data_IF_137537521850
#
_entry.id   IF_137537521850
#
_cell.length_a   1.000
_cell.length_b   1.000
_cell.length_c   1.000
_cell.angle_alpha   90.00
_cell.angle_beta   90.00
_cell.angle_gamma   90.00
#
_symmetry.space_group_name_H-M   'P 1'
#
loop_
_entity.id
_entity.type
_entity.pdbx_description
1 polymer ?
#
# COMPACT_ATOMS: atom_id res chain seq x y z
N UNK A 1 9.45 19.08 19.17
CA UNK A 1 9.01 17.28 19.23
C UNK A 1 10.08 17.28 20.60
N UNK A 2 9.81 16.48 20.95
CA UNK A 2 10.41 15.70 21.85
C UNK A 2 11.67 15.09 21.50
N UNK A 3 13.30 15.86 21.70
CA UNK A 3 14.27 15.33 21.39
C UNK A 3 14.98 13.69 21.86
N UNK A 4 14.12 13.37 22.24
CA UNK A 4 14.62 11.52 22.79
C UNK A 4 13.97 10.81 21.17
N UNK A 5 12.55 11.59 20.58
CA UNK A 5 12.35 10.78 19.50
C UNK A 5 12.53 11.34 18.07
N UNK A 6 13.30 12.59 18.25
CA UNK A 6 14.35 12.51 16.98
C UNK A 6 15.45 12.05 16.80
N UNK A 7 15.64 11.04 17.87
CA UNK A 7 16.80 9.72 17.87
C UNK A 7 16.97 9.06 17.21
N UNK A 8 15.14 8.45 17.01
CA UNK A 8 14.57 7.18 17.04
C UNK A 8 15.38 7.28 15.17
N UNK A 9 15.31 6.23 14.60
CA UNK A 9 16.01 5.56 13.48
C UNK A 9 14.60 5.83 12.49
N UNK A 10 13.74 5.60 12.84
CA UNK A 10 12.54 6.34 12.03
C UNK A 10 12.37 7.44 11.73
N UNK A 11 12.53 8.32 12.99
CA UNK A 11 12.22 9.83 13.19
C UNK A 11 13.00 10.30 11.61
N UNK A 12 12.24 11.40 10.82
CA UNK A 12 12.66 12.03 8.95
C UNK A 12 12.09 13.25 8.88
N UNK A 13 12.75 14.41 10.09
CA UNK A 13 11.71 15.15 10.35
C UNK A 13 10.24 15.37 10.07
N UNK A 14 10.02 14.56 10.66
CA UNK A 14 8.32 14.52 10.69
C UNK A 14 7.75 15.74 11.14
N UNK A 15 6.83 16.43 10.65
CA UNK A 15 5.95 17.61 11.51
C UNK A 15 5.50 18.01 12.37
N UNK A 16 5.12 16.53 12.91
CA UNK A 16 4.00 16.92 13.81
C UNK A 16 4.30 14.74 14.81
N UNK A 17 4.39 14.63 15.90
CA UNK A 17 4.00 13.66 16.32
C UNK A 17 3.34 13.68 17.58
N UNK A 18 2.19 13.40 17.90
CA UNK A 18 1.18 13.53 18.94
C UNK A 18 1.01 11.86 19.89
N UNK A 19 1.21 12.08 21.19
CA UNK A 19 0.44 11.02 21.72
C UNK A 19 -1.20 11.52 22.19
N UNK A 20 -2.23 10.57 22.07
CA UNK A 20 -3.06 10.92 23.07
C UNK A 20 -3.33 10.08 23.91
N UNK A 21 -3.98 10.13 24.34
CA UNK A 21 -5.25 9.20 25.27
C UNK A 21 -6.21 9.95 26.09
N UNK A 22 -7.29 8.92 26.41
CA UNK A 22 -8.53 8.86 26.51
C UNK A 22 -8.60 8.44 28.27
N UNK A 23 -8.71 8.76 29.46
CA UNK A 23 -8.63 7.81 30.93
C UNK A 23 -10.29 6.92 30.58
N UNK A 24 -11.14 7.46 30.26
CA UNK A 24 -12.73 7.76 30.69
C UNK A 24 -13.17 5.85 29.48
N UNK A 25 -12.41 6.19 28.40
CA UNK A 25 -12.83 4.70 26.93
C UNK A 25 -11.44 3.87 27.55
N UNK A 26 -10.16 4.37 27.88
CA UNK A 26 -8.71 3.88 28.16
C UNK A 26 -8.38 4.15 26.67
N UNK A 27 -8.86 5.03 25.81
CA UNK A 27 -8.04 5.28 24.32
C UNK A 27 -6.97 5.76 24.59
N UNK A 28 -5.85 5.30 23.88
CA UNK A 28 -4.35 5.76 23.32
C UNK A 28 -3.43 5.68 22.32
N UNK A 29 -2.59 5.85 21.90
CA UNK A 29 -2.29 5.88 20.89
C UNK A 29 -1.40 7.17 20.25
N UNK A 30 -0.92 6.97 19.19
CA UNK A 30 -0.08 8.42 18.86
C UNK A 30 -0.82 8.66 16.75
N UNK A 31 -0.60 9.97 16.82
CA UNK A 31 -0.44 10.27 15.56
C UNK A 31 0.53 10.68 14.98
N UNK A 32 1.45 10.63 13.62
CA UNK A 32 2.72 11.51 13.57
C UNK A 32 2.33 12.33 11.35
N UNK A 33 2.50 12.96 11.96
CA UNK A 33 2.61 13.37 10.67
C UNK A 33 3.97 13.97 9.84
N UNK A 34 4.19 13.14 8.75
CA UNK A 34 5.45 13.23 8.14
C UNK A 34 5.27 14.46 7.68
N UNK A 35 5.20 14.82 6.24
CA UNK A 35 4.79 15.91 5.72
C UNK A 35 3.57 16.46 5.11
N UNK A 36 3.30 17.60 5.08
CA UNK A 36 2.09 18.27 4.44
C UNK A 36 2.37 19.45 3.06
N UNK A 37 3.59 19.25 2.87
CA UNK A 37 3.74 20.01 1.32
C UNK A 37 2.93 19.88 0.38
N UNK A 38 2.65 18.95 0.01
CA UNK A 38 1.41 18.34 -1.00
C UNK A 38 -0.16 18.42 -0.81
N UNK A 39 0.08 18.84 0.32
CA UNK A 39 -1.68 18.95 0.89
C UNK A 39 -1.84 18.63 2.37
N UNK A 40 -2.87 18.74 2.89
CA UNK A 40 -3.26 17.81 4.33
C UNK A 40 -2.66 16.72 4.30
N UNK A 41 -2.11 16.09 5.41
CA UNK A 41 -1.28 14.66 5.79
C UNK A 41 -2.81 14.05 5.28
N UNK A 42 -2.41 12.47 4.68
CA UNK A 42 -3.66 11.32 4.48
C UNK A 42 -2.60 9.95 5.06
N UNK A 43 -3.53 9.13 5.51
CA UNK A 43 -3.20 7.83 6.19
C UNK A 43 -4.18 6.96 7.32
N UNK A 44 -4.58 5.74 7.29
CA UNK A 44 -5.34 5.02 7.90
C UNK A 44 -5.23 4.82 9.23
N UNK A 45 -5.84 4.42 9.94
CA UNK A 45 -6.01 3.96 11.45
C UNK A 45 -5.62 2.69 11.88
N UNK A 46 -4.63 2.47 12.05
CA UNK A 46 -4.10 1.10 13.04
C UNK A 46 -4.49 1.29 14.66
N UNK A 47 -5.17 -0.33 14.21
CA UNK A 47 -5.75 -0.46 15.52
C UNK A 47 -5.31 -1.78 16.08
N UNK A 48 -4.25 -1.66 16.91
CA UNK A 48 -2.86 -3.26 17.26
C UNK A 48 -2.67 -3.25 18.81
N UNK A 49 -2.68 -4.02 19.34
CA UNK A 49 -2.02 -4.48 20.38
C UNK A 49 -0.27 -4.43 20.56
N UNK A 50 0.08 -3.37 20.53
CA UNK A 50 1.49 -3.48 20.66
C UNK A 50 1.92 -3.42 22.19
N UNK A 51 3.34 -4.57 22.12
CA UNK A 51 3.57 -4.95 23.12
C UNK A 51 4.04 -3.89 24.10
N UNK A 52 4.35 -2.68 23.55
CA UNK A 52 5.16 -1.38 24.02
C UNK A 52 4.34 -0.11 23.44
N UNK A 53 4.75 0.85 23.87
CA UNK A 53 4.16 2.07 23.31
C UNK A 53 5.19 2.65 22.57
N UNK A 54 6.90 2.41 22.66
CA UNK A 54 7.90 2.76 21.63
C UNK A 54 7.57 1.90 20.49
N UNK A 55 7.16 0.98 20.64
CA UNK A 55 6.87 -0.04 19.63
C UNK A 55 5.87 0.67 18.40
N UNK A 56 4.61 1.13 19.32
CA UNK A 56 3.78 2.00 18.88
C UNK A 56 4.29 3.25 17.99
N UNK A 57 5.09 3.93 18.84
CA UNK A 57 5.94 4.77 18.21
C UNK A 57 6.70 5.10 17.07
N UNK A 58 7.23 3.88 17.10
CA UNK A 58 8.32 3.56 15.79
C UNK A 58 7.39 2.84 14.34
N UNK A 59 6.14 2.24 14.84
CA UNK A 59 5.44 2.24 13.46
C UNK A 59 4.96 3.30 12.79
N UNK A 60 3.97 4.00 13.97
CA UNK A 60 3.87 5.58 13.15
C UNK A 60 4.14 6.24 12.78
N UNK A 61 5.44 6.28 13.29
CA UNK A 61 6.88 7.17 12.21
C UNK A 61 7.20 6.42 10.92
N UNK A 62 7.22 5.22 10.92
CA UNK A 62 7.53 4.40 9.79
C UNK A 62 6.37 4.65 8.85
N UNK A 63 5.27 4.13 9.29
CA UNK A 63 4.36 4.28 8.65
C UNK A 63 3.31 5.73 7.90
N UNK A 64 3.65 6.90 8.82
CA UNK A 64 3.77 8.15 8.04
C UNK A 64 4.47 8.44 7.08
N UNK A 65 5.87 8.58 7.49
CA UNK A 65 6.88 8.68 6.20
C UNK A 65 6.10 8.19 5.30
N UNK A 66 6.33 6.14 5.32
CA UNK A 66 5.83 5.44 4.11
C UNK A 66 4.50 6.25 3.23
N UNK A 67 3.21 6.98 3.70
CA UNK A 67 2.48 7.59 3.32
C UNK A 67 2.72 8.77 2.55
N UNK A 68 4.01 9.55 3.01
CA UNK A 68 4.36 10.50 2.02
C UNK A 68 5.12 9.86 0.65
N UNK A 69 5.64 9.52 0.56
CA UNK A 69 6.74 8.71 -0.35
C UNK A 69 5.04 8.15 -1.47
N UNK A 70 3.93 7.23 -0.93
CA UNK A 70 2.81 7.20 -1.40
C UNK A 70 1.79 8.11 -2.10
N UNK A 71 1.76 8.88 -1.48
CA UNK A 71 1.03 10.31 -1.98
C UNK A 71 1.87 10.90 -3.02
N UNK A 72 2.92 11.22 -2.57
CA UNK A 72 3.66 11.67 -3.39
C UNK A 72 4.29 11.28 -4.97
N UNK A 73 4.37 9.88 -4.94
CA UNK A 73 4.62 8.87 -6.08
C UNK A 73 3.06 8.94 -6.93
N UNK A 74 2.05 8.60 -6.51
CA UNK A 74 0.64 8.55 -6.49
C UNK A 74 0.07 9.93 -7.17
N UNK A 75 0.94 11.08 -7.04
CA UNK A 75 0.70 12.25 -7.56
C UNK A 75 -1.35 12.61 -7.44
N UNK A 76 -1.54 12.48 -5.75
CA UNK A 76 -1.97 13.08 -4.61
C UNK A 76 -1.93 13.98 -4.17
N UNK A 77 -2.38 15.12 -4.25
CA UNK A 77 -2.18 16.44 -3.60
C UNK A 77 -2.60 16.05 -1.90
N UNK A 78 -2.05 15.07 -1.06
CA UNK A 78 -1.72 14.74 0.02
C UNK A 78 -0.22 14.86 0.63
N UNK A 79 -0.26 14.92 1.63
CA UNK A 79 0.98 14.67 2.49
C UNK A 79 0.69 13.14 3.19
N UNK A 80 1.35 13.31 4.11
CA UNK A 80 1.44 11.55 4.68
C UNK A 80 1.01 11.53 6.87
N UNK A 81 0.53 10.84 6.59
CA UNK A 81 0.49 10.98 7.85
C UNK A 81 -0.40 9.64 8.72
N UNK A 82 -0.23 9.23 9.62
CA UNK A 82 -0.43 7.60 10.19
C UNK A 82 -1.02 7.68 12.05
N UNK A 83 -1.96 7.08 12.36
CA UNK A 83 -2.72 6.91 13.69
C UNK A 83 -2.53 5.53 13.61
N UNK A 84 -1.77 5.22 15.13
CA UNK A 84 -1.86 3.84 15.67
C UNK A 84 -3.00 4.08 17.45
N UNK A 85 -3.73 3.04 17.19
CA UNK A 85 -4.45 2.99 18.25
C UNK A 85 -3.50 1.60 19.04
N UNK A 86 -3.74 1.90 20.33
CA UNK A 86 -2.78 0.81 21.48
C UNK A 86 -3.82 -0.23 22.31
N UNK A 87 -4.30 -1.17 21.62
CA UNK A 87 -5.65 -2.00 21.80
C UNK A 87 -5.84 -3.10 21.20
N UNK A 88 -6.74 -4.17 22.16
CA UNK A 88 -6.77 -5.26 21.17
C UNK A 88 -8.25 -4.99 19.98
N UNK A 89 -8.30 -5.06 19.21
CA UNK A 89 -9.35 -4.52 18.53
C UNK A 89 -10.68 -5.49 18.60
N UNK A 90 -10.54 -7.10 19.03
CA UNK A 90 -11.52 -7.68 19.79
C UNK A 90 -12.19 -7.31 20.97
N UNK A 91 -11.42 -6.57 21.99
CA UNK A 91 -11.75 -6.53 22.96
C UNK A 91 -11.96 -4.74 23.47
N UNK A 92 -11.81 -3.66 22.44
CA UNK A 92 -12.00 -2.61 23.39
C UNK A 92 -12.42 -1.94 22.18
N UNK A 93 -13.54 -2.05 21.15
CA UNK A 93 -14.29 -1.06 20.68
C UNK A 93 -15.38 -0.57 20.54
N UNK A 94 -16.22 0.53 21.59
CA UNK A 94 -17.43 0.65 21.81
C UNK A 94 -17.39 1.75 20.81
N UNK A 95 -18.78 2.01 20.83
CA UNK A 95 -18.96 3.65 20.45
C UNK A 95 -18.72 4.73 21.05
N UNK A 96 -18.88 4.85 22.07
CA UNK A 96 -18.03 5.71 23.01
C UNK A 96 -16.59 5.78 22.87
N UNK A 97 -16.06 4.87 22.81
CA UNK A 97 -14.55 4.77 22.54
C UNK A 97 -14.25 4.94 20.65
N UNK A 98 -14.47 4.74 19.85
CA UNK A 98 -14.42 5.36 18.74
C UNK A 98 -15.01 6.80 18.47
N UNK A 99 -15.79 7.27 19.17
CA UNK A 99 -16.95 9.02 19.47
C UNK A 99 -15.36 9.49 20.55
N UNK A 100 -14.32 8.92 21.13
CA UNK A 100 -13.25 9.74 21.91
C UNK A 100 -12.57 9.81 20.80
N UNK A 101 -12.19 8.92 20.14
CA UNK A 101 -10.95 8.94 18.93
C UNK A 101 -11.31 9.79 17.82
N UNK A 102 -12.63 10.16 17.16
CA UNK A 102 -12.88 10.59 16.29
C UNK A 102 -13.13 12.04 16.75
N UNK A 103 -12.81 12.68 17.74
CA UNK A 103 -12.49 14.12 18.31
C UNK A 103 -10.90 13.99 18.52
N UNK A 104 -10.03 13.01 19.03
CA UNK A 104 -8.70 13.56 18.63
C UNK A 104 -8.64 14.35 16.99
N UNK A 105 -8.83 13.21 16.03
CA UNK A 105 -9.05 13.33 14.78
C UNK A 105 -9.49 14.88 14.60
N UNK A 106 -10.10 15.89 14.70
CA UNK A 106 -10.90 16.80 15.12
C UNK A 106 -9.84 17.74 15.37
N UNK A 107 -9.00 17.44 16.69
CA UNK A 107 -8.30 18.28 16.89
C UNK A 107 -6.90 18.86 15.90
N UNK A 108 -6.60 18.23 14.80
CA UNK A 108 -6.25 18.32 13.78
C UNK A 108 -6.73 19.41 12.48
N UNK A 109 -7.91 19.30 13.20
CA UNK A 109 -8.47 21.12 11.71
C UNK A 109 -8.61 20.66 10.73
N UNK A 110 -8.52 19.21 10.40
CA UNK A 110 -8.17 18.71 8.75
C UNK A 110 -6.71 18.74 8.02
N UNK A 111 -5.81 18.67 9.12
CA UNK A 111 -4.64 18.68 8.62
C UNK A 111 -4.34 17.04 8.65
N UNK A 112 -4.75 16.06 8.88
CA UNK A 112 -5.23 14.90 9.37
C UNK A 112 -6.60 14.65 8.79
N UNK A 113 -6.46 13.56 7.77
CA UNK A 113 -7.30 12.82 6.91
C UNK A 113 -6.97 11.29 7.45
N UNK A 114 -7.97 10.32 8.18
CA UNK A 114 -7.63 9.19 8.30
C UNK A 114 -9.00 8.31 7.74
N UNK A 115 -8.70 6.97 8.04
CA UNK A 115 -9.80 6.01 7.43
C UNK A 115 -9.51 4.37 7.84
N UNK A 116 -9.74 3.42 7.60
CA UNK A 116 -9.52 1.94 7.99
C UNK A 116 -7.94 1.36 7.52
N UNK A 117 -7.29 0.98 8.34
CA UNK A 117 -6.17 0.14 8.05
C UNK A 117 -6.37 -1.08 9.21
N UNK A 118 -5.23 -2.08 9.43
CA UNK A 118 -5.17 -3.06 10.20
C UNK A 118 -6.05 -3.03 11.62
N UNK A 119 -6.86 -3.81 11.68
CA UNK A 119 -7.94 -4.34 12.94
C UNK A 119 -8.96 -2.68 13.23
N UNK A 120 -8.88 -1.88 12.06
CA UNK A 120 -10.34 -1.41 11.84
C UNK A 120 -11.44 -1.72 10.71
N UNK A 121 -12.67 -1.74 10.71
CA UNK A 121 -13.58 -2.36 10.00
C UNK A 121 -14.62 -0.98 9.65
N UNK A 122 -15.25 -1.86 8.52
CA UNK A 122 -16.31 -0.55 7.99
C UNK A 122 -17.57 -0.30 8.89
N UNK A 123 -17.44 -1.13 9.72
CA UNK A 123 -18.63 -0.82 10.82
C UNK A 123 -18.04 0.69 11.87
N UNK A 124 -16.78 0.16 12.07
CA UNK A 124 -16.01 1.60 13.11
C UNK A 124 -15.89 2.81 12.25
N UNK A 125 -15.71 2.96 10.81
CA UNK A 125 -15.98 4.24 9.82
C UNK A 125 -17.54 4.47 10.20
N UNK A 126 -18.47 3.76 9.97
CA UNK A 126 -19.71 3.90 10.25
C UNK A 126 -20.07 5.07 11.41
N UNK A 127 -19.00 4.60 12.53
CA UNK A 127 -19.39 5.47 13.73
C UNK A 127 -18.99 6.65 13.76
N UNK A 128 -17.44 6.30 13.37
CA UNK A 128 -16.91 7.83 13.00
C UNK A 128 -16.92 8.95 12.29
N UNK A 129 -17.61 8.38 11.26
CA UNK A 129 -17.96 9.52 10.43
C UNK A 129 -18.90 10.22 10.69
N UNK A 130 -19.92 9.55 11.91
CA UNK A 130 -20.61 10.57 12.57
C UNK A 130 -20.02 11.36 13.41
N UNK A 131 -19.27 11.70 13.78
CA UNK A 131 -18.19 12.56 15.23
C UNK A 131 -17.17 12.91 14.17
N UNK A 132 -16.27 12.98 12.65
CA UNK A 132 -15.76 14.00 12.84
C UNK A 132 -15.91 13.84 10.82
N UNK A 133 -15.78 14.57 10.39
CA UNK A 133 -15.75 14.92 8.59
C UNK A 133 -14.19 14.33 7.77
N UNK A 134 -13.28 14.17 8.85
CA UNK A 134 -12.55 13.92 8.86
C UNK A 134 -11.78 12.42 8.30
N UNK A 135 -12.67 11.43 8.30
CA UNK A 135 -13.26 10.01 7.97
C UNK A 135 -13.30 10.14 7.12
N UNK A 136 -12.66 8.78 6.10
CA UNK A 136 -12.88 8.53 4.81
C UNK A 136 -12.74 7.15 4.40
N UNK A 137 -12.97 6.53 3.67
CA UNK A 137 -13.06 4.60 3.40
C UNK A 137 -14.38 4.80 3.82
N UNK A 138 -15.98 5.13 3.23
CA UNK A 138 -17.28 4.91 3.66
C UNK A 138 -17.57 4.00 2.73
N UNK A 139 -18.59 2.88 3.04
CA UNK A 139 -18.83 2.31 2.06
C UNK A 139 -19.38 2.33 0.72
N UNK A 140 -20.23 3.70 0.90
CA UNK A 140 -21.20 4.18 -0.44
C UNK A 140 -20.22 5.43 -0.89
N UNK A 141 -18.90 5.09 -1.02
CA UNK A 141 -18.10 5.86 -1.77
C UNK A 141 -16.71 4.84 -2.07
N UNK A 142 -15.77 5.40 -1.46
CA UNK A 142 -14.74 4.45 -1.35
C UNK A 142 -14.43 2.95 -1.41
N UNK A 143 -15.25 2.59 -0.19
CA UNK A 143 -15.08 1.35 0.35
C UNK A 143 -14.16 0.53 0.14
N UNK A 144 -14.68 -0.58 -0.82
CA UNK A 144 -13.81 -1.62 -0.70
C UNK A 144 -11.96 -1.08 -1.61
N UNK A 145 -11.35 -1.05 -1.48
CA UNK A 145 -9.84 -0.34 -1.62
C UNK A 145 -9.32 -1.74 -2.24
N UNK A 146 -9.51 -2.67 -2.21
CA UNK A 146 -8.83 -4.21 -3.11
C UNK A 146 -8.72 -4.05 -4.45
N UNK A 147 -10.11 -3.84 -5.36
CA UNK A 147 -10.20 -3.94 -6.50
C UNK A 147 -8.77 -2.45 -7.00
N UNK A 148 -9.38 -1.96 -6.62
CA UNK A 148 -8.33 -0.34 -6.93
C UNK A 148 -6.76 -0.82 -7.00
N UNK A 149 -6.54 -1.02 -5.38
CA UNK A 149 -5.37 -1.52 -5.61
C UNK A 149 -5.32 -2.84 -6.56
N UNK A 150 -5.47 -3.46 -7.24
CA UNK A 150 -5.38 -4.53 -8.04
C UNK A 150 -5.53 -3.97 -9.25
N UNK A 151 -6.19 -3.01 -9.61
CA UNK A 151 -6.13 -2.33 -10.80
C UNK A 151 -5.28 -1.43 -11.21
N UNK A 152 -4.59 -1.16 -9.90
CA UNK A 152 -3.17 -0.60 -10.18
C UNK A 152 -2.11 -0.99 -10.17
N UNK A 153 -1.47 -2.66 -9.39
CA UNK A 153 -0.73 -3.22 -9.71
C UNK A 153 -0.80 -3.87 -11.30
N UNK A 154 -2.48 -4.22 -11.80
CA UNK A 154 -2.38 -4.82 -13.08
C UNK A 154 -1.89 -3.81 -14.18
N UNK A 155 -2.31 -2.16 -13.68
CA UNK A 155 -1.72 -1.50 -15.09
C UNK A 155 0.16 -0.60 -14.57
N UNK A 156 0.10 -1.48 -13.66
CA UNK A 156 2.02 -0.83 -13.11
C UNK A 156 2.53 -2.55 -14.31
N UNK A 157 1.68 -3.75 -13.90
CA UNK A 157 2.00 -5.07 -14.85
C UNK A 157 2.12 -4.35 -16.62
N UNK A 158 1.37 -4.14 -17.14
CA UNK A 158 1.51 -3.42 -18.22
C UNK A 158 2.08 -2.63 -18.58
N UNK A 159 2.86 -1.61 -17.66
CA UNK A 159 4.15 -0.67 -18.38
C UNK A 159 5.42 -1.96 -18.13
N UNK A 160 5.64 -2.85 -17.20
CA UNK A 160 6.84 -3.52 -16.80
C UNK A 160 6.67 -4.36 -18.33
N UNK A 161 5.38 -4.97 -18.90
CA UNK A 161 6.08 -5.79 -19.86
C UNK A 161 6.19 -5.28 -21.03
N UNK A 162 5.46 -3.88 -21.28
CA UNK A 162 5.59 -2.88 -22.28
C UNK A 162 7.25 -2.58 -22.37
N UNK A 163 7.69 -2.66 -21.26
CA UNK A 163 9.77 -2.58 -21.37
C UNK A 163 10.36 -3.69 -21.62
N UNK A 164 10.12 -4.42 -21.08
CA UNK A 164 10.48 -5.72 -21.13
C UNK A 164 9.82 -6.48 -22.27
N UNK A 165 9.05 -6.76 -23.08
CA UNK A 165 8.90 -7.68 -24.41
C UNK A 165 8.37 -6.85 -25.35
N UNK A 166 8.70 -5.26 -25.19
CA UNK A 166 8.29 -4.10 -26.42
C UNK A 166 6.41 -4.38 -26.67
N UNK A 167 5.46 -4.97 -25.97
CA UNK A 167 4.25 -5.27 -25.78
C UNK A 167 3.42 -5.15 -24.40
N UNK A 168 2.58 -4.86 -24.09
CA UNK A 168 1.98 -4.80 -22.97
C UNK A 168 1.08 -5.92 -23.00
N UNK A 169 0.61 -6.77 -23.77
CA UNK A 169 -0.53 -7.76 -23.41
C UNK A 169 -0.31 -8.60 -22.56
N UNK A 170 -1.56 -9.46 -21.90
CA UNK A 170 -1.33 -10.12 -21.11
C UNK A 170 -1.59 -11.44 -21.75
N UNK A 171 -2.41 -11.85 -22.24
CA UNK A 171 -2.43 -13.13 -23.22
C UNK A 171 -1.43 -13.52 -23.17
N UNK A 172 -1.29 -15.09 -23.09
CA UNK A 172 -0.44 -16.05 -23.26
C UNK A 172 0.74 -15.99 -22.30
N UNK A 173 0.86 -14.55 -21.40
CA UNK A 173 1.90 -14.67 -20.31
C UNK A 173 1.10 -15.16 -19.28
N UNK A 174 2.73 -15.69 -18.32
CA UNK A 174 2.66 -16.32 -17.36
C UNK A 174 2.56 -15.39 -16.18
N UNK A 175 1.81 -15.46 -14.77
CA UNK A 175 1.95 -14.98 -13.45
C UNK A 175 1.88 -15.35 -12.51
N UNK A 176 2.83 -15.46 -11.25
CA UNK A 176 2.62 -16.14 -10.22
C UNK A 176 2.59 -15.32 -9.28
N UNK A 177 1.45 -15.48 -8.58
CA UNK A 177 0.53 -14.36 -7.83
C UNK A 177 0.65 -15.15 -6.57
N UNK A 178 1.35 -14.89 -5.53
CA UNK A 178 1.54 -15.27 -3.89
C UNK A 178 0.63 -14.37 -2.92
N UNK A 179 -0.38 -15.13 -2.37
CA UNK A 179 -1.21 -14.54 -1.95
C UNK A 179 -2.78 -14.33 -2.39
N UNK A 180 -3.76 -15.35 -2.78
CA UNK A 180 -5.50 -15.27 -2.88
C UNK A 180 -5.89 -14.59 -2.06
N UNK A 181 -5.82 -13.83 -1.22
CA UNK A 181 -6.49 -12.82 -0.66
C UNK A 181 -7.40 -11.89 -1.74
N UNK A 182 -8.01 -10.84 -0.90
CA UNK A 182 -8.65 -9.53 -1.83
C UNK A 182 -8.03 -8.94 -2.67
N UNK A 183 -6.97 -8.65 -2.42
CA UNK A 183 -6.01 -7.76 -3.90
C UNK A 183 -5.53 -8.81 -4.85
N UNK A 184 -4.98 -9.95 -4.23
CA UNK A 184 -4.57 -11.17 -4.81
C UNK A 184 -5.85 -12.16 -6.16
N UNK A 185 -6.62 -12.03 -5.41
CA UNK A 185 -7.55 -13.11 -6.32
C UNK A 185 -8.17 -11.69 -6.81
N UNK A 186 -8.66 -10.16 -7.02
CA UNK A 186 -9.05 -9.56 -8.04
C UNK A 186 -7.91 -9.24 -9.21
N UNK A 187 -6.55 -9.24 -8.82
CA UNK A 187 -5.76 -9.70 -9.79
C UNK A 187 -5.58 -10.13 -10.32
N UNK A 188 -6.16 -11.76 -10.18
CA UNK A 188 -6.23 -12.78 -10.47
C UNK A 188 -7.15 -12.76 -11.76
N UNK A 189 -8.30 -12.25 -11.59
CA UNK A 189 -9.34 -11.97 -12.34
C UNK A 189 -9.19 -11.00 -13.33
N UNK A 190 -8.47 -9.79 -13.40
CA UNK A 190 -7.97 -8.92 -14.56
C UNK A 190 -7.10 -9.47 -15.16
N UNK A 191 -6.40 -10.52 -14.65
CA UNK A 191 -5.15 -11.41 -15.65
C UNK A 191 -6.00 -12.26 -16.12
N UNK A 192 -7.21 -13.30 -16.06
CA UNK A 192 -7.62 -14.26 -15.98
C UNK A 192 -8.75 -13.67 -17.43
N UNK A 193 -9.19 -12.62 -17.14
CA UNK A 193 -10.08 -12.23 -18.01
C UNK A 193 -9.49 -11.82 -19.26
N UNK A 194 -8.06 -11.59 -19.65
CA UNK A 194 -7.36 -11.15 -20.60
C UNK A 194 -6.42 -12.17 -21.13
N UNK A 195 -6.63 -13.87 -20.90
CA UNK A 195 -5.97 -14.72 -20.76
C UNK A 195 -4.99 -15.02 -20.48
N UNK A 196 -4.46 -14.14 -19.56
CA UNK A 196 -3.15 -14.60 -19.04
C UNK A 196 -2.87 -16.19 -18.25
N UNK A 197 -2.01 -16.74 -18.31
CA UNK A 197 -2.03 -17.89 -17.32
C UNK A 197 -1.49 -17.48 -16.29
N UNK A 198 -2.20 -18.29 -15.25
CA UNK A 198 -1.85 -18.15 -13.60
C UNK A 198 -1.63 -19.51 -12.96
N UNK A 199 -0.53 -19.01 -11.92
CA UNK A 199 -0.16 -19.79 -10.73
C UNK A 199 -0.40 -19.18 -9.78
N UNK A 200 -1.33 -20.10 -8.65
CA UNK A 200 -1.21 -19.29 -7.62
C UNK A 200 -0.91 -20.11 -6.21
N UNK A 201 -0.64 -19.55 -5.13
CA UNK A 201 -0.35 -19.78 -3.99
C UNK A 201 -0.88 -19.10 -2.72
N UNK A 202 -1.56 -19.70 -1.76
CA UNK A 202 -1.97 -19.69 -0.67
C UNK A 202 -1.96 -20.50 0.89
N UNK A 203 -1.68 -19.94 1.72
CA UNK A 203 -1.33 -21.06 3.01
C UNK A 203 -2.90 -21.28 3.25
N UNK A 204 -3.82 -20.72 3.09
CA UNK A 204 -5.17 -20.66 3.41
C UNK A 204 -6.11 -21.39 2.01
N UNK A 205 -6.40 -23.10 2.73
CA UNK A 205 -7.22 -24.15 1.63
C UNK A 205 -8.38 -23.66 1.26
N UNK A 206 -9.14 -22.85 1.81
CA UNK A 206 -10.31 -22.35 1.23
C UNK A 206 -9.81 -20.87 0.00
N UNK A 207 -9.31 -20.47 0.27
CA UNK A 207 -8.52 -19.51 -1.02
C UNK A 207 -8.43 -20.27 -2.11
N UNK A 208 -7.65 -21.30 -2.06
CA UNK A 208 -6.87 -21.82 -2.81
C UNK A 208 -8.22 -22.56 -3.55
N UNK A 209 -8.98 -23.48 -3.17
CA UNK A 209 -10.60 -23.91 -3.59
C UNK A 209 -11.32 -23.27 -3.99
N UNK A 210 -11.33 -21.88 -3.19
CA UNK A 210 -11.90 -20.83 -4.18
C UNK A 210 -11.27 -20.05 -6.01
N UNK A 211 -10.42 -19.79 -5.36
CA UNK A 211 -9.57 -19.67 -6.65
C UNK A 211 -9.66 -20.74 -8.17
N UNK A 212 -9.06 -22.09 -7.91
CA UNK A 212 -9.56 -23.27 -8.20
C UNK A 212 -10.67 -23.09 -9.35
N UNK A 213 -12.09 -22.50 -8.37
CA UNK A 213 -13.41 -22.65 -8.75
C UNK A 213 -13.44 -21.57 -10.20
N UNK A 214 -12.91 -20.20 -9.73
CA UNK A 214 -13.28 -18.92 -10.40
C UNK A 214 -12.05 -19.35 -11.38
N UNK A 215 -10.51 -19.27 -11.68
CA UNK A 215 -9.95 -19.70 -12.77
C UNK A 215 -10.03 -21.12 -12.89
N UNK A 216 -10.64 -21.50 -13.60
CA UNK A 216 -10.23 -22.95 -14.63
C UNK A 216 -9.29 -23.41 -15.27
N UNK A 217 -8.15 -23.63 -15.02
CA UNK A 217 -7.02 -24.01 -15.18
C UNK A 217 -5.55 -23.43 -14.82
N UNK A 218 -6.03 -22.66 -13.38
CA UNK A 218 -4.87 -22.05 -12.49
C UNK A 218 -3.78 -23.12 -12.05
N UNK A 219 -2.92 -23.04 -12.01
CA UNK A 219 -1.90 -24.11 -11.38
C UNK A 219 -1.66 -23.59 -9.84
N UNK A 220 -1.86 -24.25 -9.18
CA UNK A 220 -1.61 -24.51 -7.06
C UNK A 220 -0.39 -24.86 -7.13
N UNK A 221 0.64 -24.22 -6.66
CA UNK A 221 1.84 -24.90 -6.21
C UNK A 221 2.10 -23.63 -4.58
N UNK A 222 3.39 -24.35 -3.86
CA UNK A 222 3.00 -24.40 -2.41
C UNK A 222 3.66 -23.03 -2.25
N UNK A 223 3.25 -22.67 -1.17
CA UNK A 223 3.67 -20.77 -0.93
C UNK A 223 5.54 -20.62 -0.68
N UNK A 224 6.24 -22.04 -0.98
CA UNK A 224 7.52 -21.96 -0.48
C UNK A 224 7.92 -21.83 -2.09
N UNK A 225 7.62 -22.28 -3.29
CA UNK A 225 7.74 -22.99 -4.65
C UNK A 225 7.26 -21.82 -5.41
N UNK A 226 6.31 -20.84 -5.47
CA UNK A 226 6.06 -19.99 -6.26
C UNK A 226 7.06 -18.83 -6.68
N UNK A 227 7.68 -18.37 -5.89
CA UNK A 227 8.79 -17.42 -6.54
C UNK A 227 9.71 -18.43 -7.60
N UNK A 228 10.02 -19.65 -7.26
CA UNK A 228 10.97 -20.24 -8.54
C UNK A 228 10.16 -20.87 -9.27
N UNK A 229 8.70 -20.18 -9.82
CA UNK A 229 8.48 -20.86 -10.69
C UNK A 229 8.52 -19.52 -12.38
N UNK A 230 9.31 -20.88 -13.00
CA UNK A 230 9.67 -20.12 -14.62
C UNK A 230 8.04 -19.45 -15.01
N UNK A 231 7.88 -17.78 -14.68
CA UNK A 231 7.09 -16.93 -15.39
C UNK A 231 7.59 -15.89 -15.98
N UNK A 232 6.69 -14.93 -16.58
CA UNK A 232 6.75 -13.71 -16.96
C UNK A 232 7.03 -12.63 -16.07
N UNK A 233 5.96 -12.69 -14.60
CA UNK A 233 5.82 -11.87 -13.62
C UNK A 233 5.50 -12.99 -12.41
N UNK A 234 6.25 -12.40 -11.54
CA UNK A 234 6.10 -12.84 -10.04
C UNK A 234 5.17 -11.47 -9.32
N UNK A 235 4.33 -12.05 -8.71
CA UNK A 235 3.47 -10.82 -7.69
C UNK A 235 3.61 -11.21 -6.48
N UNK A 236 4.31 -10.68 -5.50
CA UNK A 236 3.94 -11.14 -4.42
C UNK A 236 2.53 -10.08 -3.71
N UNK A 237 1.40 -10.43 -3.31
CA UNK A 237 0.46 -10.14 -2.62
C UNK A 237 -0.12 -10.58 -1.05
N UNK A 238 0.62 -11.41 -0.71
CA UNK A 238 0.51 -11.79 0.80
C UNK A 238 0.94 -11.29 2.00
N UNK A 239 2.31 -10.93 1.91
CA UNK A 239 3.36 -10.22 3.24
C UNK A 239 4.51 -9.85 2.92
N UNK A 240 4.80 -8.82 3.42
CA UNK A 240 6.22 -7.93 2.96
C UNK A 240 7.09 -8.74 2.72
N UNK A 241 8.84 -8.34 3.09
CA UNK A 241 10.01 -9.28 2.95
C UNK A 241 9.53 -10.66 2.27
N UNK A 242 9.37 -10.47 1.15
CA UNK A 242 9.09 -12.08 0.02
C UNK A 242 10.36 -11.25 -0.91
N UNK A 243 11.05 -10.43 -0.70
CA UNK A 243 12.53 -9.84 -1.88
C UNK A 243 13.21 -9.73 -1.00
N UNK A 244 14.06 -11.01 -0.43
CA UNK A 244 15.18 -10.29 -0.34
C UNK A 244 16.53 -11.79 -0.28
N UNK A 245 18.02 -11.30 0.28
CA UNK A 245 18.54 -11.87 -0.32
C UNK A 245 18.96 -13.12 -0.60
N UNK A 246 18.13 -14.35 0.07
CA UNK A 246 17.63 -15.63 -0.07
C UNK A 246 16.44 -15.69 -1.59
N UNK A 247 15.65 -15.54 -1.61
CA UNK A 247 14.63 -15.61 -2.58
C UNK A 247 14.95 -14.86 -4.09
N UNK A 248 15.38 -13.75 -3.91
CA UNK A 248 16.33 -13.12 -5.06
C UNK A 248 17.56 -13.90 -6.00
N UNK A 249 18.09 -15.08 -5.36
CA UNK A 249 18.74 -16.07 -5.62
C UNK A 249 17.47 -16.93 -6.83
N UNK A 250 16.60 -17.54 -6.32
CA UNK A 250 15.49 -18.51 -6.40
C UNK A 250 14.58 -18.05 -7.43
N UNK A 251 14.13 -16.57 -7.76
CA UNK A 251 13.48 -15.44 -8.40
C UNK A 251 13.68 -16.05 -10.30
N UNK A 252 12.65 -16.86 -10.58
CA UNK A 252 12.58 -17.46 -11.88
C UNK A 252 12.02 -16.35 -13.35
N UNK A 253 11.42 -15.36 -12.73
CA UNK A 253 11.14 -14.40 -14.00
C UNK A 253 11.95 -13.47 -14.35
N UNK A 254 11.53 -12.69 -15.27
CA UNK A 254 12.12 -11.14 -15.70
C UNK A 254 11.67 -10.16 -14.73
N UNK A 255 10.43 -9.99 -14.04
CA UNK A 255 9.50 -8.87 -13.84
C UNK A 255 9.10 -9.54 -12.25
N UNK A 256 8.97 -8.38 -11.19
CA UNK A 256 8.22 -8.82 -9.83
C UNK A 256 7.38 -7.43 -9.80
N UNK A 257 6.03 -7.60 -9.57
CA UNK A 257 5.38 -6.42 -9.26
C UNK A 257 3.82 -7.04 -8.83
N UNK A 258 3.67 -6.80 -7.67
CA UNK A 258 2.74 -7.26 -6.30
C UNK A 258 2.04 -6.26 -5.69
N UNK A 259 1.20 -6.63 -5.12
CA UNK A 259 0.46 -5.52 -4.24
C UNK A 259 0.86 -5.38 -2.82
N UNK A 260 1.72 -6.59 -1.96
CA UNK A 260 2.43 -6.69 -0.72
C UNK A 260 2.58 -5.45 -0.47
N UNK A 261 2.63 -4.76 0.47
CA UNK A 261 3.56 -3.58 1.58
C UNK A 261 4.60 -3.85 1.65
N UNK A 262 5.63 -3.21 1.72
CA UNK A 262 7.29 -3.52 2.40
C UNK A 262 7.87 -4.81 1.32
N UNK A 263 8.02 -4.89 0.49
CA UNK A 263 8.09 -5.95 -0.80
C UNK A 263 9.63 -6.20 -0.10
N UNK A 264 10.84 -5.59 -0.62
CA UNK A 264 12.14 -5.59 -0.19
C UNK A 264 11.72 -6.04 1.56
N UNK A 265 12.70 -7.11 1.78
CA UNK A 265 13.10 -6.94 3.47
C UNK A 265 14.52 -5.57 3.81
N UNK A 266 15.24 -5.24 3.07
CA UNK A 266 15.86 -4.49 3.61
C UNK A 266 16.13 -3.68 1.81
N UNK A 267 16.79 -1.97 2.01
CA UNK A 267 17.08 -1.32 1.00
C UNK A 267 18.18 -1.93 -0.11
N UNK A 268 18.89 -2.40 0.99
CA UNK A 268 20.03 -3.29 -0.25
C UNK A 268 19.54 -4.34 -1.17
N UNK A 269 18.25 -5.09 -0.81
CA UNK A 269 17.61 -6.04 -1.88
C UNK A 269 16.81 -5.74 -2.80
N UNK A 270 16.84 -4.23 -3.05
CA UNK A 270 16.84 -3.08 -4.11
C UNK A 270 17.75 -3.35 -5.47
N UNK A 271 18.93 -3.13 -4.68
CA UNK A 271 19.80 -3.18 -5.08
C UNK A 271 20.54 -4.84 -5.42
N UNK A 272 20.34 -5.58 -5.24
CA UNK A 272 20.28 -6.94 -5.65
C UNK A 272 19.79 -7.56 -6.38
N UNK A 273 18.10 -7.16 -6.67
CA UNK A 273 17.11 -7.40 -7.43
C UNK A 273 17.41 -7.02 -8.89
N UNK A 274 18.07 -5.61 -8.19
CA UNK A 274 18.60 -4.72 -9.93
C UNK A 274 19.78 -5.55 -10.82
N UNK A 275 20.93 -5.75 -9.95
CA UNK A 275 22.13 -6.52 -10.26
C UNK A 275 21.71 -7.52 -11.10
N UNK A 276 20.66 -8.45 -10.72
CA UNK A 276 19.77 -9.34 -10.99
C UNK A 276 19.87 -9.61 -12.21
N UNK A 277 19.60 -8.37 -12.78
CA UNK A 277 18.63 -7.74 -14.51
C UNK A 277 17.10 -8.14 -13.57
N UNK A 278 16.91 -8.33 -13.03
CA UNK A 278 14.94 -8.82 -12.39
C UNK A 278 14.58 -6.90 -12.44
N UNK A 279 13.34 -7.06 -13.20
CA UNK A 279 12.16 -5.99 -13.33
C UNK A 279 11.69 -5.61 -12.11
N UNK A 280 11.98 -5.03 -10.98
CA UNK A 280 11.39 -4.39 -9.73
C UNK A 280 10.61 -3.54 -9.49
N UNK A 281 8.78 -3.40 -9.66
CA UNK A 281 8.21 -2.67 -9.63
C UNK A 281 8.15 -2.30 -8.09
N UNK A 282 8.14 -0.69 -7.66
CA UNK A 282 8.33 -0.50 -6.45
C UNK A 282 6.57 -0.65 -5.98
N UNK A 283 6.24 -0.91 -4.69
CA UNK A 283 5.05 -2.08 -4.11
C UNK A 283 4.35 -0.71 -3.86
N UNK A 284 4.70 0.65 -3.41
CA UNK A 284 4.14 1.77 -3.09
C UNK A 284 3.28 2.38 -4.04
N UNK A 285 4.23 2.45 -5.10
CA UNK A 285 3.51 2.74 -6.70
C UNK A 285 2.56 1.99 -7.07
N UNK A 286 3.03 0.81 -6.91
CA UNK A 286 2.31 -0.13 -7.85
C UNK A 286 1.03 -0.29 -7.07
N UNK A 287 0.41 -0.35 -5.74
CA UNK A 287 -0.73 -0.91 -5.04
C UNK A 287 -1.43 0.47 -4.59
N UNK A 288 -0.50 1.80 -5.74
CA UNK A 288 -1.59 3.07 -4.96
C UNK A 288 -2.79 3.05 -5.43
N UNK A 289 -3.46 2.31 -6.18
CA UNK A 289 -4.88 2.38 -6.24
C UNK A 289 -5.80 2.34 -5.41
N UNK A 290 -5.47 1.90 -4.32
CA UNK A 290 -6.09 1.97 -3.00
C UNK A 290 -5.99 3.32 -2.52
N UNK A 291 -5.45 3.96 -2.59
CA UNK A 291 -4.64 5.31 -1.62
C UNK A 291 -5.61 6.36 -2.66
N UNK A 292 -5.62 6.15 -3.65
CA UNK A 292 -6.21 7.10 -5.16
C UNK A 292 -7.84 7.08 -4.90
N UNK A 293 -8.30 5.78 -4.16
CA UNK A 293 -10.06 5.38 -4.23
C UNK A 293 -9.88 6.01 -3.19
N UNK A 294 -9.61 6.07 -2.51
CA UNK A 294 -9.76 6.67 -0.47
C UNK A 294 -9.77 8.41 -0.85
N UNK A 295 -8.82 8.51 -1.78
CA UNK A 295 -8.69 10.63 -2.03
C UNK A 295 -9.90 10.76 -3.08
N UNK A 296 -9.79 9.63 -3.68
CA UNK A 296 -11.60 10.05 -4.67
C UNK A 296 -12.56 10.74 -3.95
N UNK A 297 -12.61 10.37 -2.32
CA UNK A 297 -13.95 10.76 -1.36
C UNK A 297 -13.84 12.32 -0.69
N UNK A 298 -12.26 12.49 -1.04
CA UNK A 298 -11.96 13.94 -0.41
C UNK A 298 -12.34 14.77 -1.55
N UNK A 299 -12.90 14.61 -3.05
CA UNK A 299 -12.53 15.71 -3.81
C UNK A 299 -13.33 16.36 -4.03
N UNK A 300 -13.54 17.39 -4.34
CA UNK A 300 -14.48 18.71 -4.24
C UNK A 300 -15.97 18.65 -4.82
N UNK A 301 -15.79 17.62 -5.59
CA UNK A 301 -16.60 17.36 -6.87
C UNK A 301 -17.64 15.78 -6.21
N UNK A 302 -17.23 15.54 -5.32
CA UNK A 302 -17.96 14.01 -5.17
C UNK A 302 -16.92 13.09 -4.91
N UNK A 303 -17.28 11.80 -4.94
CA UNK A 303 -16.95 10.76 -5.61
C UNK A 303 -17.56 9.83 -6.72
N UNK A 304 -16.38 10.12 -7.13
CA UNK A 304 -16.86 9.38 -8.77
C UNK A 304 -15.69 8.16 -9.08
N UNK A 305 -16.04 7.38 -9.23
CA UNK A 305 -15.42 6.13 -10.05
C UNK A 305 -14.41 6.21 -11.13
N UNK A 306 -15.46 7.12 -12.13
CA UNK A 306 -14.75 7.11 -13.22
C UNK A 306 -13.40 7.80 -13.27
N UNK A 307 -13.26 8.68 -12.41
CA UNK A 307 -12.49 9.78 -12.40
C UNK A 307 -10.91 8.58 -11.20
N UNK A 308 -11.44 7.90 -10.73
CA UNK A 308 -11.04 6.57 -9.65
C UNK A 308 -10.13 5.80 -10.54
N UNK A 309 -10.77 5.43 -11.59
CA UNK A 309 -10.67 4.09 -12.59
C UNK A 309 -9.59 5.21 -13.40
N UNK A 310 -9.58 6.09 -14.01
CA UNK A 310 -8.74 6.75 -15.17
C UNK A 310 -7.34 7.05 -14.22
N UNK A 311 -7.18 7.58 -12.96
CA UNK A 311 -6.30 7.62 -11.87
C UNK A 311 -5.45 6.43 -11.41
N UNK A 312 -6.16 5.19 -11.17
CA UNK A 312 -5.77 3.84 -11.22
C UNK A 312 -4.54 3.06 -12.70
N UNK A 313 -5.40 3.59 -13.69
CA UNK A 313 -4.65 3.17 -15.08
C UNK A 313 -3.88 4.41 -15.31
N UNK A 314 -3.76 5.48 -15.00
CA UNK A 314 -2.70 6.31 -14.74
C UNK A 314 -1.07 5.86 -14.25
N UNK A 315 -1.24 4.85 -13.11
CA UNK A 315 -0.37 4.17 -12.06
C UNK A 315 0.86 3.51 -13.65
N UNK A 316 -0.08 3.09 -14.72
CA UNK A 316 1.09 3.09 -15.73
C UNK A 316 2.18 3.59 -16.74
N UNK A 317 1.59 5.12 -16.84
CA UNK A 317 2.73 5.96 -16.89
C UNK A 317 3.68 6.72 -15.91
N UNK A 318 3.48 6.28 -14.72
CA UNK A 318 4.32 7.01 -13.80
C UNK A 318 4.87 5.88 -13.84
N UNK A 319 4.54 4.67 -13.85
CA UNK A 319 5.40 3.25 -13.74
C UNK A 319 6.64 3.09 -15.19
N UNK A 320 5.75 3.74 -16.12
CA UNK A 320 6.88 4.21 -17.45
C UNK A 320 7.89 4.85 -17.52
N UNK A 321 7.61 5.55 -17.46
CA UNK A 321 8.45 7.36 -16.67
C UNK A 321 9.34 6.80 -15.82
N UNK A 322 9.37 6.30 -14.51
CA UNK A 322 10.25 5.70 -13.27
C UNK A 322 11.12 4.50 -14.38
N UNK A 323 10.41 3.31 -14.97
CA UNK A 323 11.51 2.25 -15.68
C UNK A 323 12.17 2.97 -16.32
N UNK A 324 12.01 3.96 -17.02
CA UNK A 324 13.27 4.89 -18.33
C UNK A 324 14.08 4.95 -17.38
N UNK A 325 13.87 5.77 -16.60
CA UNK A 325 14.94 6.97 -16.31
C UNK A 325 15.54 5.97 -15.04
N UNK A 326 15.13 4.74 -14.70
CA UNK A 326 16.17 3.51 -13.64
C UNK A 326 17.00 3.10 -14.86
N UNK A 327 16.33 2.80 -16.19
CA UNK A 327 17.04 2.54 -17.48
C UNK A 327 18.33 3.28 -17.46
N UNK A 328 17.62 4.54 -17.97
CA UNK A 328 18.59 5.28 -18.55
C UNK A 328 19.49 5.95 -17.69
N UNK A 329 19.77 5.58 -16.16
CA UNK A 329 20.32 5.70 -15.11
C UNK A 329 21.40 4.71 -14.40
N UNK A 330 20.56 3.71 -15.30
CA UNK A 330 21.53 2.32 -14.62
C UNK A 330 21.56 2.55 -12.90
N UNK A 331 20.16 2.74 -12.63
CA UNK A 331 19.93 2.78 -11.23
C UNK A 331 18.87 1.20 -10.93
N UNK A 332 18.79 1.22 -9.54
CA UNK A 332 17.58 0.33 -9.17
C UNK A 332 15.99 1.34 -8.75
N UNK A 333 14.90 0.67 -9.45
CA UNK A 333 13.56 1.41 -9.22
C UNK A 333 13.20 1.82 -8.20
N UNK A 334 13.69 1.46 -7.03
CA UNK A 334 13.16 1.90 -5.72
C UNK A 334 13.69 3.38 -5.08
N UNK A 335 15.13 3.01 -5.95
CA UNK A 335 15.86 4.90 -5.52
C UNK A 335 15.51 5.43 -6.18
N UNK A 336 15.12 5.16 -7.74
CA UNK A 336 14.73 6.25 -8.36
C UNK A 336 13.32 6.74 -8.35
N UNK A 337 12.24 6.06 -7.56
CA UNK A 337 10.87 5.97 -7.08
C UNK A 337 11.29 7.02 -5.98
N UNK A 338 12.24 7.01 -4.54
CA UNK A 338 11.74 7.71 -3.79
C UNK A 338 12.67 8.77 -4.57
N UNK A 339 13.57 8.81 -5.45
CA UNK A 339 14.16 9.82 -5.42
C UNK A 339 12.84 11.19 -6.21
N UNK A 340 12.25 10.41 -7.03
CA UNK A 340 11.16 11.22 -7.12
C UNK A 340 9.75 11.72 -6.71
N UNK A 341 9.99 10.79 -5.55
CA UNK A 341 8.87 11.14 -4.24
C UNK A 341 9.29 12.32 -3.52
N UNK A 342 10.65 12.41 -3.25
CA UNK A 342 11.13 13.56 -2.77
C UNK A 342 11.36 14.45 -2.98
N UNK A 343 11.52 14.76 -4.38
CA UNK A 343 11.51 16.29 -5.14
C UNK A 343 10.32 16.44 -5.40
N UNK A 344 9.49 15.63 -5.19
CA UNK A 344 7.77 16.42 -5.03
C UNK A 344 7.65 16.85 -3.69
N UNK A 345 7.67 16.46 -2.91
CA UNK A 345 7.38 16.60 -1.19
C UNK A 345 8.50 17.86 -0.87
N UNK A 346 9.82 17.67 -1.18
CA UNK A 346 10.57 18.64 -0.62
C UNK A 346 10.71 20.06 -1.59
N UNK A 347 10.19 20.04 -2.66
CA UNK A 347 10.43 20.76 -3.80
C UNK A 347 9.28 21.88 -3.33
N UNK A 348 8.92 22.03 -2.43
CA UNK A 348 7.49 22.92 -2.39
C UNK A 348 7.48 23.63 -0.90
N UNK A 349 8.86 24.35 -0.89
CA UNK A 349 8.67 25.16 0.21
C UNK A 349 8.52 26.94 -0.15
#
# INVERSE_FOLDING_TARGET
>A
MNPEIEKLPEFDNHELVSYFSDKKTGLRGFVAIHNTNLGPAAGGTRYWPYPSEEEALRDVLNLSKAMTYKCAIARVPYGGAKTVIIADPKKLKTRNFLAAYAKVVNLFKGNLITGEDVGMEQKDIDVLVRHSRFIVGRKNKAGDLGPWAALGVFSAMQAALSLVFGENHIERRTFAIKGLGKVGSELAQLIYDRGGHLIGADIDGEKVALARKKFPGIKIVKPEEIHKQKVDIFAPCALGCEINSLTIKEINCPIVCGAANNQLCEPEDGLLIHRRGILYIPDYLANAGGLINVVGELRRGGYDRKWVEAKCLGIRKTTLDLLKLSKKRNLPTSLIADQIAEKMFRGKT
#
